data_IF_415970442022
#
_entry.id   IF_415970442022
#
_cell.length_a   1.000
_cell.length_b   1.000
_cell.length_c   1.000
_cell.angle_alpha   90.00
_cell.angle_beta   90.00
_cell.angle_gamma   90.00
#
_symmetry.space_group_name_H-M   'P 1'
#
loop_
_entity.id
_entity.type
_entity.pdbx_description
1 polymer ?
#
# COMPACT_ATOMS: atom_id res chain seq x y z
N UNK A 1 3.67 9.20 -10.98
CA UNK A 1 4.79 9.41 -9.98
C UNK A 1 4.18 7.75 -9.80
N UNK A 2 5.15 6.65 -9.69
CA UNK A 2 4.94 5.25 -8.88
C UNK A 2 5.72 4.98 -7.91
N UNK A 3 5.11 4.96 -6.63
CA UNK A 3 5.59 4.76 -5.58
C UNK A 3 6.28 3.30 -4.94
N UNK A 4 7.59 3.09 -4.93
CA UNK A 4 7.76 1.93 -4.71
C UNK A 4 8.47 1.69 -3.35
N UNK A 5 7.63 1.51 -2.07
CA UNK A 5 8.33 0.95 -0.98
C UNK A 5 7.08 0.51 -0.05
N UNK A 6 6.58 -0.72 -0.42
CA UNK A 6 5.23 -1.17 0.00
C UNK A 6 5.43 -1.62 1.96
N UNK A 7 6.15 -1.70 2.04
CA UNK A 7 6.48 -2.56 3.71
C UNK A 7 6.75 -1.31 4.33
N UNK A 8 7.94 -0.37 4.02
CA UNK A 8 8.35 0.37 5.16
C UNK A 8 7.34 1.64 5.48
N UNK A 9 6.12 1.88 4.09
CA UNK A 9 5.04 3.00 3.91
C UNK A 9 3.92 2.45 5.26
N UNK A 10 3.63 1.06 4.52
CA UNK A 10 2.50 0.35 4.72
C UNK A 10 2.50 0.80 6.83
N UNK A 11 3.50 0.34 7.63
CA UNK A 11 3.87 0.38 8.80
C UNK A 11 3.69 2.04 9.59
N UNK A 12 4.47 2.54 8.46
CA UNK A 12 4.79 3.94 9.03
C UNK A 12 2.92 4.73 9.02
N UNK A 13 2.33 4.10 8.01
CA UNK A 13 0.75 4.42 7.80
C UNK A 13 0.55 4.32 9.07
N UNK A 14 -0.13 3.23 10.11
CA UNK A 14 -0.74 2.36 10.70
C UNK A 14 0.20 3.50 12.07
N UNK A 15 1.30 4.14 12.12
CA UNK A 15 1.76 4.39 13.34
C UNK A 15 1.28 5.95 13.23
N UNK A 16 1.32 6.30 12.14
CA UNK A 16 0.91 7.94 11.98
C UNK A 16 -0.83 7.82 12.14
N UNK A 17 -1.58 7.08 11.52
CA UNK A 17 -3.21 7.16 12.33
C UNK A 17 -3.45 6.91 13.42
N UNK A 18 -2.43 5.74 14.50
CA UNK A 18 -2.29 5.62 15.76
C UNK A 18 -2.10 6.94 16.61
N UNK A 19 -0.81 8.14 16.16
CA UNK A 19 -0.73 9.02 16.87
C UNK A 19 -1.88 10.16 16.40
N UNK A 20 -2.47 10.24 15.50
CA UNK A 20 -3.46 11.17 14.79
C UNK A 20 -5.27 11.06 16.15
N UNK A 21 -4.93 9.47 15.80
CA UNK A 21 -6.18 9.41 16.82
C UNK A 21 -6.24 9.57 17.98
N UNK A 22 -5.06 9.84 18.47
CA UNK A 22 -4.95 10.38 19.87
C UNK A 22 -5.56 11.74 19.88
N UNK A 23 -5.73 12.43 18.74
CA UNK A 23 -6.04 13.79 18.84
C UNK A 23 -7.21 14.34 18.24
N UNK A 24 -7.92 13.32 17.75
CA UNK A 24 -9.17 13.25 17.03
C UNK A 24 -9.75 11.93 16.87
N UNK A 25 -11.22 11.85 17.25
CA UNK A 25 -12.49 10.81 17.52
C UNK A 25 -12.84 10.15 15.60
N UNK A 26 -12.44 11.53 14.83
CA UNK A 26 -13.00 11.18 13.41
C UNK A 26 -11.58 11.38 12.80
N UNK A 27 -11.48 10.54 11.78
CA UNK A 27 -10.22 10.62 10.90
C UNK A 27 -10.49 10.19 9.46
N UNK A 28 -10.44 11.10 8.69
CA UNK A 28 -10.80 10.28 7.24
C UNK A 28 -9.09 10.28 6.32
N UNK A 29 -8.75 9.19 5.58
CA UNK A 29 -7.73 8.70 5.49
C UNK A 29 -8.14 8.70 3.81
N UNK A 30 -7.62 9.17 2.81
CA UNK A 30 -6.92 9.22 1.03
C UNK A 30 -6.08 8.78 0.63
N UNK A 31 -6.02 8.84 -0.49
CA UNK A 31 -4.87 8.41 -1.12
C UNK A 31 -4.06 9.54 -1.32
N UNK A 32 -2.86 10.04 -1.54
CA UNK A 32 -2.47 11.21 -1.82
C UNK A 32 -2.24 11.77 -3.15
N UNK A 33 -2.60 10.80 -4.06
CA UNK A 33 -3.00 11.28 -6.16
C UNK A 33 -4.08 11.06 -6.43
N UNK A 34 -4.83 11.31 -7.21
CA UNK A 34 -5.66 10.89 -7.93
C UNK A 34 -5.65 9.85 -8.37
N UNK A 35 -6.76 8.93 -8.43
CA UNK A 35 -6.30 7.54 -8.93
C UNK A 35 -6.42 7.38 -10.29
N UNK A 36 -7.00 8.52 -10.94
CA UNK A 36 -7.38 8.70 -12.73
C UNK A 36 -5.86 8.72 -13.18
N UNK A 37 -4.51 9.04 -12.52
CA UNK A 37 -3.34 9.08 -12.91
C UNK A 37 -2.16 7.69 -13.13
N UNK A 38 -2.66 6.46 -12.17
CA UNK A 38 -2.01 5.54 -12.41
C UNK A 38 -3.04 4.26 -12.98
N UNK A 39 -2.34 3.36 -13.56
CA UNK A 39 -3.06 2.38 -14.36
C UNK A 39 -4.36 1.65 -13.30
N UNK A 40 -5.38 1.16 -13.58
CA UNK A 40 -6.24 0.70 -12.88
C UNK A 40 -6.27 -0.61 -11.90
N UNK A 41 -5.84 -1.71 -12.40
CA UNK A 41 -4.40 -2.86 -11.92
C UNK A 41 -3.76 -3.61 -12.90
N UNK A 42 -2.95 -4.36 -12.37
CA UNK A 42 -1.95 -5.16 -12.75
C UNK A 42 -2.33 -6.74 -13.38
N UNK A 43 -3.58 -6.92 -13.44
CA UNK A 43 -4.25 -7.73 -13.77
C UNK A 43 -4.24 -7.86 -15.30
N UNK A 44 -3.97 -6.97 -15.88
CA UNK A 44 -4.14 -7.04 -17.72
C UNK A 44 -2.78 -6.48 -18.27
N UNK A 45 -1.90 -6.70 -16.91
CA UNK A 45 -0.21 -6.50 -17.81
C UNK A 45 0.66 -7.60 -17.77
N UNK A 46 1.65 -8.20 -18.43
CA UNK A 46 2.44 -9.06 -18.66
C UNK A 46 3.95 -8.12 -18.17
N UNK A 47 3.92 -8.14 -16.82
CA UNK A 47 5.02 -7.98 -16.05
C UNK A 47 5.59 -9.01 -15.52
N UNK A 48 7.07 -9.27 -15.22
CA UNK A 48 7.61 -10.21 -14.38
C UNK A 48 7.20 -10.20 -13.09
N UNK A 49 6.99 -11.22 -12.63
CA UNK A 49 6.26 -11.57 -10.95
C UNK A 49 6.92 -10.70 -9.99
N UNK A 50 8.35 -10.63 -10.18
CA UNK A 50 9.14 -9.35 -9.31
C UNK A 50 8.71 -8.32 -9.27
N UNK A 51 8.35 -7.69 -10.85
CA UNK A 51 8.12 -6.13 -10.72
C UNK A 51 6.46 -5.78 -10.58
N UNK A 52 5.62 -6.51 -10.73
CA UNK A 52 4.52 -6.13 -10.34
C UNK A 52 4.39 -6.04 -8.62
N UNK A 53 5.29 -6.92 -8.48
CA UNK A 53 4.91 -7.35 -6.93
C UNK A 53 4.76 -5.94 -5.62
N UNK A 54 6.01 -4.88 -6.13
CA UNK A 54 6.23 -3.61 -5.85
C UNK A 54 5.36 -2.37 -6.46
N UNK A 55 4.54 -2.45 -7.73
CA UNK A 55 4.05 -1.58 -7.65
C UNK A 55 2.45 -1.36 -7.29
N UNK A 56 2.21 -0.36 -6.90
CA UNK A 56 0.94 0.31 -6.26
C UNK A 56 0.07 0.78 -7.35
N UNK A 57 -0.53 -0.10 -7.49
CA UNK A 57 -1.51 0.95 -9.33
C UNK A 57 -3.60 1.22 -8.24
N UNK A 58 -4.00 1.62 -8.76
CA UNK A 58 -5.34 1.98 -8.40
C UNK A 58 -5.97 0.89 -7.53
N UNK A 59 -6.02 -0.30 -7.92
CA UNK A 59 -7.02 -1.02 -7.14
C UNK A 59 -6.07 -1.41 -5.75
N UNK A 60 -4.45 -1.52 -5.81
CA UNK A 60 -3.86 -1.95 -4.98
C UNK A 60 -3.93 -0.78 -3.92
N UNK A 61 -3.85 1.10 -4.14
CA UNK A 61 -3.78 2.00 -3.11
C UNK A 61 -4.92 1.87 -2.71
N UNK A 62 -6.79 1.23 -3.15
CA UNK A 62 -7.86 1.22 -2.40
C UNK A 62 -7.93 0.02 -1.39
N UNK A 63 -7.33 -1.14 -1.97
CA UNK A 63 -7.00 -2.25 -0.95
C UNK A 63 -5.98 -2.08 0.35
N UNK A 64 -5.20 -0.91 0.22
CA UNK A 64 -4.45 -0.79 1.47
C UNK A 64 -5.01 0.20 2.23
N UNK A 65 -6.55 1.32 1.79
CA UNK A 65 -6.85 1.80 2.58
C UNK A 65 -8.26 1.14 3.15
N UNK A 66 -8.62 -0.02 2.43
CA UNK A 66 -9.85 -1.00 2.96
C UNK A 66 -9.19 -1.52 4.32
N UNK A 67 -7.37 -2.54 4.07
CA UNK A 67 -7.07 -2.93 4.78
C UNK A 67 -6.45 -1.61 6.22
N UNK A 68 -6.23 -0.50 6.13
CA UNK A 68 -5.97 0.05 7.22
C UNK A 68 -7.60 0.51 7.78
N UNK A 69 -8.43 0.63 6.78
CA UNK A 69 -9.89 0.71 7.44
C UNK A 69 -10.73 -0.19 8.67
N UNK A 70 -10.31 -1.22 7.92
CA UNK A 70 -10.39 -2.65 9.13
C UNK A 70 -9.78 -2.78 9.98
N UNK A 71 -8.47 -2.75 10.41
CA UNK A 71 -7.45 -2.77 10.79
C UNK A 71 -7.80 -2.28 12.56
N UNK A 72 -8.04 -0.75 11.69
CA UNK A 72 -8.72 0.34 12.88
C UNK A 72 -10.33 0.74 13.56
N UNK A 73 -11.17 0.17 12.81
CA UNK A 73 -13.10 0.43 12.86
C UNK A 73 -13.48 -1.00 13.28
N UNK A 74 -12.75 -1.95 12.56
CA UNK A 74 -13.07 -3.14 12.96
C UNK A 74 -12.28 -4.03 13.97
N UNK A 75 -10.87 -3.98 13.96
CA UNK A 75 -10.15 -4.82 14.93
C UNK A 75 -9.73 -6.41 14.23
N UNK A 76 -9.92 -5.94 12.13
CA UNK A 76 -9.33 -6.83 11.45
C UNK A 76 -8.03 -6.64 10.53
N UNK A 77 -7.23 -7.53 11.32
CA UNK A 77 -5.69 -7.10 11.15
C UNK A 77 -5.28 -8.31 9.53
N UNK A 78 -6.48 -9.17 9.50
CA UNK A 78 -6.41 -10.33 8.24
C UNK A 78 -5.94 -9.76 7.21
N UNK A 79 -6.51 -8.52 6.43
CA UNK A 79 -6.09 -7.91 5.01
C UNK A 79 -4.76 -7.34 5.02
N UNK A 80 -4.76 -6.43 6.51
CA UNK A 80 -3.27 -5.71 6.75
C UNK A 80 -2.46 -6.48 6.86
N UNK A 81 -2.20 -7.89 7.47
CA UNK A 81 -1.13 -9.06 7.44
C UNK A 81 -0.98 -9.66 6.16
N UNK A 82 -1.62 -10.10 5.44
CA UNK A 82 -1.58 -10.43 4.50
C UNK A 82 -0.81 -9.29 3.02
N UNK A 83 -1.46 -7.87 3.41
CA UNK A 83 -0.37 -6.89 2.47
C UNK A 83 1.24 -6.72 2.86
N UNK A 84 1.06 -7.21 4.01
CA UNK A 84 2.58 -6.92 5.15
C UNK A 84 3.28 -7.92 4.54
N UNK A 85 2.74 -9.02 4.61
CA UNK A 85 3.11 -10.38 4.21
C UNK A 85 3.76 -10.17 2.46
N UNK A 86 2.92 -9.74 1.50
CA UNK A 86 3.20 -9.27 0.15
C UNK A 86 4.63 -8.38 0.26
N UNK A 87 4.47 -7.54 0.70
CA UNK A 87 5.46 -6.65 0.15
C UNK A 87 6.92 -6.86 1.14
N UNK A 88 7.25 -7.80 2.00
CA UNK A 88 8.05 -8.41 2.48
C UNK A 88 8.57 -9.27 1.76
N UNK A 89 7.90 -9.88 0.65
CA UNK A 89 8.85 -10.95 0.23
C UNK A 89 9.41 -9.86 -1.47
N UNK A 90 8.88 -8.85 -1.43
CA UNK A 90 9.20 -7.86 -2.59
C UNK A 90 11.32 -7.78 -2.42
N UNK A 91 11.92 -8.42 -3.26
CA UNK A 91 13.45 -8.55 -2.86
C UNK A 91 13.88 -7.25 -3.12
N UNK A 92 14.66 -6.37 -2.41
CA UNK A 92 14.61 -5.32 -2.66
C UNK A 92 16.34 -4.77 -3.36
N UNK A 93 17.25 -6.00 -4.34
CA UNK A 93 17.51 -6.47 -5.29
C UNK A 93 16.91 -5.69 -6.72
N UNK A 94 15.39 -5.78 -7.02
CA UNK A 94 15.24 -5.30 -7.83
C UNK A 94 15.49 -3.52 -8.35
N UNK A 95 15.12 -2.56 -7.11
CA UNK A 95 15.15 -1.40 -6.77
C UNK A 95 16.89 -1.33 -7.99
N UNK A 96 17.90 -1.78 -7.57
CA UNK A 96 18.96 -1.72 -7.95
C UNK A 96 18.71 -1.70 -9.56
N UNK A 97 18.38 -2.33 -10.52
CA UNK A 97 18.35 -2.46 -11.59
C UNK A 97 17.16 -1.49 -12.56
N UNK A 98 16.70 -0.54 -11.68
CA UNK A 98 15.85 0.35 -12.02
C UNK A 98 15.59 1.64 -11.86
N UNK A 99 17.56 2.02 -11.77
CA UNK A 99 18.48 3.19 -11.86
C UNK A 99 18.82 3.37 -13.43
N UNK A 100 17.71 3.53 -14.44
CA UNK A 100 18.42 4.49 -15.57
C UNK A 100 18.78 5.70 -15.19
#
# INVERSE_FOLDING_TARGET
MVVMYGQVTLNLKKVLIDKLLAHTNELVIQPSSSLLHVPVSLDDETLDTSVGEGLSFATEKLDELDALRRLFNQNDSVKYDKLKARYERFPKSIIQKLRL
#
